data_IF_755202359619
#
_entry.id   IF_755202359619
#
_cell.length_a   1.000
_cell.length_b   1.000
_cell.length_c   1.000
_cell.angle_alpha   90.00
_cell.angle_beta   90.00
_cell.angle_gamma   90.00
#
_symmetry.space_group_name_H-M   'P 1'
#
loop_
_entity.id
_entity.type
_entity.pdbx_description
1 polymer ?
#
# COMPACT_ATOMS: atom_id res chain seq x y z
N UNK A 1 9.01 8.72 -17.73
CA UNK A 1 7.75 9.37 -18.36
C UNK A 1 6.34 8.56 -18.02
N UNK A 2 6.29 7.23 -17.23
CA UNK A 2 5.44 6.39 -17.49
C UNK A 2 5.51 5.93 -15.43
N UNK A 3 6.11 6.55 -15.15
CA UNK A 3 6.56 6.09 -13.37
C UNK A 3 6.06 7.81 -12.87
N UNK A 4 5.52 7.80 -12.15
CA UNK A 4 5.35 8.68 -10.87
C UNK A 4 5.30 8.14 -9.27
N UNK A 5 6.34 8.98 -7.98
CA UNK A 5 6.36 8.30 -7.37
C UNK A 5 5.56 9.71 -6.51
N UNK A 6 4.38 8.94 -5.60
CA UNK A 6 3.95 9.45 -4.37
C UNK A 6 4.47 9.62 -3.06
N UNK A 7 5.06 10.59 -2.45
CA UNK A 7 5.41 10.77 -1.18
C UNK A 7 4.46 11.56 -0.19
N UNK A 8 4.15 10.72 0.79
CA UNK A 8 3.19 11.77 1.68
C UNK A 8 3.81 11.50 3.21
N UNK A 9 3.68 12.44 3.98
CA UNK A 9 4.19 12.37 5.15
C UNK A 9 2.99 13.45 6.36
N UNK A 10 2.65 12.85 7.58
CA UNK A 10 2.32 13.42 8.57
C UNK A 10 3.31 14.56 9.29
N UNK A 11 4.56 13.94 9.20
CA UNK A 11 5.26 15.23 9.64
C UNK A 11 5.51 16.76 8.74
N UNK A 12 6.21 17.89 9.15
CA UNK A 12 5.65 19.02 8.74
C UNK A 12 7.31 19.35 7.49
N UNK A 13 8.25 17.99 7.66
CA UNK A 13 8.80 17.79 6.63
C UNK A 13 9.31 16.59 5.80
N UNK A 14 9.30 16.05 4.59
CA UNK A 14 9.43 14.71 4.25
C UNK A 14 10.91 14.52 5.07
N UNK A 15 11.08 13.23 5.14
CA UNK A 15 12.53 12.55 5.09
C UNK A 15 12.45 12.43 3.34
N UNK A 16 13.55 12.22 3.03
CA UNK A 16 14.17 11.93 1.69
C UNK A 16 15.66 10.52 2.00
N UNK A 17 14.87 9.32 2.81
CA UNK A 17 16.07 8.35 2.69
C UNK A 17 16.01 7.48 1.27
N UNK A 18 17.21 7.31 1.07
CA UNK A 18 17.30 6.71 -0.68
C UNK A 18 16.52 4.92 -0.19
N UNK A 19 15.62 5.15 -1.19
CA UNK A 19 14.89 3.51 -1.70
C UNK A 19 15.82 2.45 -1.93
N UNK A 20 15.80 1.20 -1.16
CA UNK A 20 16.44 0.23 -0.90
C UNK A 20 16.13 -0.77 -2.14
N UNK A 21 14.97 -0.62 -2.63
CA UNK A 21 14.34 -1.14 -3.81
C UNK A 21 14.19 -0.85 -4.93
N UNK A 22 14.27 0.65 -4.98
CA UNK A 22 14.08 1.63 -6.21
C UNK A 22 15.91 2.06 -6.70
N UNK A 23 16.23 1.59 -7.50
CA UNK A 23 17.78 2.51 -8.20
C UNK A 23 17.26 4.21 -8.90
N UNK A 24 18.40 4.68 -8.27
CA UNK A 24 18.06 6.36 -8.78
C UNK A 24 17.92 6.21 -10.47
N UNK A 25 17.29 6.97 -10.29
CA UNK A 25 17.24 7.20 -11.81
C UNK A 25 17.79 8.52 -12.42
N UNK A 26 19.15 8.45 -13.52
CA UNK A 26 19.52 9.36 -13.89
C UNK A 26 18.99 10.43 -15.10
N UNK A 27 18.01 9.59 -15.64
CA UNK A 27 17.62 10.63 -16.55
C UNK A 27 16.64 11.52 -15.88
N UNK A 28 16.67 12.51 -16.32
CA UNK A 28 15.48 13.72 -16.17
C UNK A 28 14.31 13.78 -17.21
N UNK A 29 13.67 13.33 -16.57
CA UNK A 29 12.00 13.62 -17.35
C UNK A 29 11.04 14.90 -17.58
N UNK A 30 10.97 15.08 -18.53
CA UNK A 30 10.20 16.50 -18.92
C UNK A 30 9.00 16.27 -18.16
N UNK A 31 8.21 17.60 -17.43
CA UNK A 31 7.60 17.45 -17.15
C UNK A 31 7.09 18.77 -16.82
N UNK A 32 5.37 19.38 -16.96
CA UNK A 32 4.92 20.18 -16.77
C UNK A 32 3.85 20.21 -15.21
N UNK A 33 4.14 21.27 -14.74
CA UNK A 33 2.80 21.63 -13.70
C UNK A 33 1.87 22.83 -13.96
N UNK A 34 0.93 22.51 -13.43
CA UNK A 34 -0.36 23.63 -13.29
C UNK A 34 -0.86 23.35 -12.47
N UNK A 35 -1.37 24.72 -12.08
CA UNK A 35 -2.23 24.82 -10.74
C UNK A 35 -3.51 25.34 -11.15
N UNK A 36 -4.56 24.62 -11.33
CA UNK A 36 -6.35 25.51 -11.20
C UNK A 36 -6.83 24.94 -10.34
N UNK A 37 -6.93 26.58 -9.34
CA UNK A 37 -7.80 26.34 -8.41
C UNK A 37 -7.33 25.86 -7.13
N UNK A 38 -7.89 24.39 -6.49
CA UNK A 38 -7.12 23.77 -5.62
C UNK A 38 -6.57 22.22 -6.39
N UNK A 39 -6.37 21.94 -7.34
CA UNK A 39 -6.04 20.85 -8.10
C UNK A 39 -4.85 21.34 -8.51
N UNK A 40 -3.62 20.74 -8.35
CA UNK A 40 -2.21 20.70 -8.92
C UNK A 40 -2.13 19.46 -9.89
N UNK A 41 -1.91 19.79 -11.15
CA UNK A 41 -1.61 18.56 -11.70
C UNK A 41 -0.22 18.76 -12.87
N UNK A 42 1.02 17.98 -12.40
CA UNK A 42 1.85 16.96 -12.91
C UNK A 42 1.51 16.24 -13.94
N UNK A 43 1.84 17.24 -15.14
CA UNK A 43 2.14 16.01 -16.05
C UNK A 43 3.25 15.40 -16.68
N UNK A 44 3.49 14.88 -17.34
CA UNK A 44 4.23 13.72 -18.44
C UNK A 44 3.74 13.95 -19.80
N UNK A 45 4.81 13.16 -20.66
CA UNK A 45 4.21 12.99 -22.08
C UNK A 45 3.13 11.61 -21.97
N UNK A 46 3.15 11.17 -21.04
CA UNK A 46 2.39 9.80 -21.27
C UNK A 46 1.29 9.43 -19.86
N UNK A 47 1.43 10.37 -18.91
CA UNK A 47 0.66 10.47 -17.90
C UNK A 47 0.54 11.72 -17.19
N UNK A 48 -0.05 11.75 -16.56
CA UNK A 48 -0.95 13.00 -15.82
C UNK A 48 -1.30 12.54 -13.98
N UNK A 49 -0.51 13.08 -13.02
CA UNK A 49 -1.13 12.74 -11.25
C UNK A 49 -1.61 14.44 -11.13
N UNK A 50 -2.55 14.38 -10.60
CA UNK A 50 -3.97 15.51 -10.37
C UNK A 50 -3.37 15.49 -8.35
N UNK A 51 -3.36 16.54 -8.08
CA UNK A 51 -4.03 16.13 -6.45
C UNK A 51 -4.81 17.33 -5.76
N UNK A 52 -5.69 17.19 -4.85
CA UNK A 52 -6.75 18.30 -5.05
C UNK A 52 -5.56 18.65 -3.04
N UNK A 53 -5.72 20.01 -3.59
CA UNK A 53 -4.28 20.32 -2.34
C UNK A 53 -5.40 20.76 -0.69
N UNK A 54 -6.30 20.53 -0.88
CA UNK A 54 -7.06 20.96 0.37
C UNK A 54 -7.40 19.48 1.16
N UNK A 55 -7.40 18.31 0.38
CA UNK A 55 -7.11 16.85 0.83
C UNK A 55 -6.61 15.78 0.65
N UNK A 56 -5.06 16.48 0.02
CA UNK A 56 -4.03 15.63 -0.52
C UNK A 56 -4.99 14.42 -1.74
N UNK A 57 -5.80 14.37 -1.81
CA UNK A 57 -6.63 13.11 -3.49
C UNK A 57 -5.83 13.28 -4.20
N UNK A 58 -5.34 11.94 -4.80
CA UNK A 58 -4.21 11.87 -5.86
C UNK A 58 -5.13 10.58 -6.76
N UNK A 59 -5.17 11.48 -8.18
CA UNK A 59 -5.54 10.42 -9.59
C UNK A 59 -4.81 10.47 -10.55
N UNK A 60 -4.52 9.82 -11.27
CA UNK A 60 -3.60 9.36 -12.26
C UNK A 60 -4.56 9.14 -13.37
N UNK A 61 -4.30 9.87 -14.39
CA UNK A 61 -4.96 10.00 -15.99
C UNK A 61 -3.50 9.72 -17.03
N UNK A 62 -4.42 9.40 -18.24
CA UNK A 62 -3.57 8.67 -19.23
C UNK A 62 -3.12 9.91 -20.05
N UNK A 63 -2.38 10.40 -20.81
CA UNK A 63 -2.40 11.44 -22.03
C UNK A 63 -3.70 11.65 -22.39
N UNK A 64 -4.43 11.39 -22.29
CA UNK A 64 -5.82 11.47 -23.27
C UNK A 64 -6.98 12.07 -22.15
N UNK A 65 -6.50 12.08 -20.97
CA UNK A 65 -7.21 12.43 -19.70
C UNK A 65 -8.24 11.22 -19.10
N UNK A 66 -8.07 9.76 -19.87
CA UNK A 66 -8.63 8.60 -19.09
C UNK A 66 -8.41 8.20 -18.01
N UNK A 67 -9.03 8.24 -16.75
CA UNK A 67 -8.76 7.57 -15.30
C UNK A 67 -8.29 6.09 -15.32
N UNK A 68 -6.97 6.22 -15.12
CA UNK A 68 -5.85 5.14 -14.67
C UNK A 68 -6.13 4.59 -13.20
N UNK A 69 -6.15 5.83 -12.20
CA UNK A 69 -6.15 5.08 -10.49
C UNK A 69 -6.49 6.05 -9.85
N UNK A 70 -7.96 5.67 -9.01
CA UNK A 70 -7.90 7.04 -7.92
C UNK A 70 -7.75 6.85 -6.44
N UNK A 71 -7.25 8.06 -6.06
CA UNK A 71 -7.59 7.43 -4.49
C UNK A 71 -8.99 7.70 -3.67
N UNK A 72 -9.85 7.18 -2.70
CA UNK A 72 -10.73 7.41 -2.19
C UNK A 72 -11.00 8.96 -2.10
N UNK A 73 -12.48 8.93 -2.34
CA UNK A 73 -12.75 10.69 -2.43
C UNK A 73 -12.60 11.10 -1.17
N UNK A 74 -11.64 12.41 -0.58
CA UNK A 74 -11.80 13.71 -0.02
C UNK A 74 -9.97 12.87 0.60
N UNK A 75 -9.22 11.61 -0.27
CA UNK A 75 -8.03 11.70 0.23
C UNK A 75 -8.21 10.31 0.96
N UNK A 76 -6.83 9.52 0.25
CA UNK A 76 -6.87 8.07 0.28
C UNK A 76 -6.17 7.73 1.55
N UNK A 77 -5.22 8.48 2.09
CA UNK A 77 -4.02 8.15 2.88
C UNK A 77 -4.50 8.61 4.50
N UNK A 78 -4.19 7.95 5.58
CA UNK A 78 -4.40 7.73 6.67
C UNK A 78 -2.76 7.49 7.57
N UNK A 79 -2.51 8.39 8.70
CA UNK A 79 -1.64 8.23 8.94
C UNK A 79 -2.33 8.40 10.88
N UNK A 80 -2.10 6.34 11.31
CA UNK A 80 -2.45 6.67 13.02
C UNK A 80 -1.30 6.87 13.78
N UNK A 81 -0.75 7.39 14.79
CA UNK A 81 0.14 7.32 15.34
C UNK A 81 0.05 6.39 16.17
N UNK A 82 1.10 5.38 16.23
CA UNK A 82 1.27 4.47 17.28
C UNK A 82 2.89 4.07 18.02
N UNK A 83 3.01 3.75 19.31
CA UNK A 83 4.05 3.54 19.54
C UNK A 83 4.49 1.94 20.03
N UNK A 84 5.88 1.61 19.51
CA UNK A 84 6.44 0.38 19.84
C UNK A 84 7.50 0.07 20.24
N UNK A 85 7.92 -0.21 21.43
CA UNK A 85 8.91 -0.85 22.44
C UNK A 85 9.78 0.91 22.55
N UNK A 86 8.75 1.97 23.13
CA UNK A 86 9.17 3.02 22.83
C UNK A 86 9.55 4.15 21.83
N UNK A 87 9.12 3.56 20.60
CA UNK A 87 9.89 4.46 19.41
C UNK A 87 8.39 4.62 18.68
N UNK A 88 8.27 6.32 18.82
CA UNK A 88 6.83 6.45 17.77
C UNK A 88 6.98 6.48 16.49
N UNK A 89 6.01 6.10 15.61
CA UNK A 89 5.77 5.76 14.30
C UNK A 89 4.12 6.12 13.82
N UNK A 90 4.08 5.74 12.81
CA UNK A 90 2.76 5.65 12.14
C UNK A 90 1.99 4.37 11.30
N UNK A 91 0.85 4.05 11.76
CA UNK A 91 0.54 3.03 10.91
C UNK A 91 -0.30 3.32 9.51
N UNK A 92 0.33 3.54 8.72
CA UNK A 92 -0.35 3.89 7.31
C UNK A 92 -1.05 3.27 6.22
N UNK A 93 -2.17 4.14 6.21
CA UNK A 93 -3.09 3.27 5.03
C UNK A 93 -3.25 4.15 4.20
N UNK A 94 -3.09 3.07 2.99
CA UNK A 94 -3.62 3.90 1.56
C UNK A 94 -5.06 2.90 0.74
N UNK A 95 -6.27 3.84 0.59
CA UNK A 95 -6.92 3.68 0.01
C UNK A 95 -7.75 4.20 -1.55
N UNK A 96 -7.18 2.96 -2.48
CA UNK A 96 -7.84 3.68 -3.78
C UNK A 96 -9.25 2.98 -4.25
N UNK A 97 -9.79 3.99 -4.91
CA UNK A 97 -11.32 3.41 -5.44
C UNK A 97 -11.01 2.15 -6.70
N UNK A 98 -11.46 1.43 -6.62
CA UNK A 98 -11.17 0.07 -7.32
C UNK A 98 -12.66 -0.70 -8.18
N UNK A 99 -12.72 -0.35 -9.44
CA UNK A 99 -13.68 -0.82 -10.33
C UNK A 99 -14.29 -2.47 -9.95
N UNK A 100 -15.59 -2.44 -9.82
CA UNK A 100 -15.74 -4.25 -9.64
C UNK A 100 -15.43 -5.29 -10.53
N UNK A 101 -15.15 -4.97 -12.13
CA UNK A 101 -14.24 -5.80 -12.76
C UNK A 101 -12.34 -5.40 -12.45
N UNK A 102 -12.38 -4.81 -11.69
CA UNK A 102 -10.75 -5.09 -11.57
C UNK A 102 -10.25 -6.11 -10.93
N UNK A 103 -8.84 -6.89 -11.36
CA UNK A 103 -8.18 -7.48 -10.69
C UNK A 103 -6.57 -7.19 -10.51
N UNK A 104 -6.28 -7.38 -9.54
CA UNK A 104 -4.94 -7.26 -8.91
C UNK A 104 -3.68 -8.72 -8.95
N UNK A 105 -2.84 -8.67 -9.77
CA UNK A 105 -1.88 -10.26 -9.46
C UNK A 105 -0.66 -9.30 -9.01
N UNK A 106 0.64 -10.61 -8.48
CA UNK A 106 1.67 -10.24 -8.25
C UNK A 106 1.73 -10.17 -6.67
N UNK A 107 2.62 -9.53 -5.88
CA UNK A 107 2.76 -9.14 -4.60
C UNK A 107 3.83 -10.61 -3.90
N UNK A 108 4.75 -11.06 -4.60
CA UNK A 108 5.44 -12.22 -4.80
C UNK A 108 5.17 -13.49 -4.98
N UNK A 109 5.62 -14.98 -4.38
CA UNK A 109 5.51 -15.94 -4.25
C UNK A 109 4.48 -16.41 -2.96
N UNK A 110 3.00 -17.13 -2.94
CA UNK A 110 2.60 -16.96 -1.87
C UNK A 110 2.27 -18.53 -1.73
N UNK A 111 2.23 -19.25 -0.44
CA UNK A 111 1.50 -20.46 -0.92
C UNK A 111 0.43 -20.60 0.26
N UNK A 112 -0.97 -20.14 -1.20
CA UNK A 112 -2.12 -19.69 -1.13
C UNK A 112 -2.97 -19.58 -2.38
N UNK A 113 -4.19 -20.37 -2.38
CA UNK A 113 -4.96 -20.78 -3.51
C UNK A 113 -5.83 -19.33 -4.44
N UNK A 114 -5.23 -18.39 -3.95
CA UNK A 114 -5.40 -16.84 -4.48
C UNK A 114 -5.28 -16.51 -5.53
N UNK A 115 -5.17 -15.90 -6.91
CA UNK A 115 -4.68 -15.78 -8.32
C UNK A 115 -5.14 -14.29 -7.99
N UNK A 116 -6.43 -13.63 -7.89
CA UNK A 116 -6.57 -12.05 -7.63
C UNK A 116 -6.55 -11.73 -6.05
N UNK A 117 -5.63 -11.14 -6.19
CA UNK A 117 -5.94 -10.43 -4.55
C UNK A 117 -6.91 -9.16 -4.23
N UNK A 118 -7.93 -9.21 -5.27
CA UNK A 118 -8.86 -8.06 -5.13
C UNK A 118 -9.89 -8.49 -4.00
N UNK A 119 -10.07 -7.44 -2.76
CA UNK A 119 -11.03 -7.59 -1.79
C UNK A 119 -10.18 -8.89 -0.73
N UNK A 120 -9.45 -9.48 -0.94
CA UNK A 120 -8.54 -10.59 -0.49
C UNK A 120 -7.69 -9.62 1.34
N UNK A 121 -7.41 -10.38 2.45
CA UNK A 121 -6.27 -9.86 2.88
C UNK A 121 -4.86 -10.67 3.17
N UNK A 122 -3.86 -10.04 2.19
CA UNK A 122 -2.65 -10.20 2.28
C UNK A 122 -1.65 -9.88 2.57
N UNK A 123 -1.07 -10.45 4.04
CA UNK A 123 -0.05 -10.10 4.73
C UNK A 123 1.29 -10.91 3.44
N UNK A 124 2.12 -9.26 3.30
CA UNK A 124 3.31 -8.92 3.02
C UNK A 124 4.52 -9.07 4.26
N UNK A 125 4.88 -10.12 4.55
CA UNK A 125 6.45 -10.07 5.68
C UNK A 125 6.99 -11.36 4.74
N UNK A 126 8.41 -11.78 5.03
CA UNK A 126 9.37 -12.94 4.61
C UNK A 126 9.26 -13.83 5.62
N UNK A 127 9.29 -14.68 5.54
CA UNK A 127 9.19 -15.85 6.19
C UNK A 127 9.59 -17.73 5.13
N UNK A 128 10.00 -18.81 5.97
CA UNK A 128 10.42 -19.78 5.10
C UNK A 128 9.47 -20.03 3.43
N UNK A 129 8.44 -20.00 3.84
CA UNK A 129 8.07 -20.54 2.72
C UNK A 129 6.98 -19.08 1.75
N UNK A 130 7.50 -18.24 1.82
CA UNK A 130 7.15 -17.29 1.17
C UNK A 130 7.72 -16.15 1.03
N UNK A 131 8.04 -15.41 -0.62
CA UNK A 131 8.57 -14.89 -0.93
C UNK A 131 7.40 -13.14 -1.18
N UNK A 132 7.74 -11.91 -0.33
CA UNK A 132 6.85 -11.41 -0.35
C UNK A 132 7.55 -9.95 -1.15
N UNK A 133 6.60 -9.24 -1.99
CA UNK A 133 7.26 -8.37 -2.90
C UNK A 133 5.92 -7.26 -3.13
N UNK A 134 6.10 -5.68 -2.76
CA UNK A 134 5.11 -5.09 -2.39
C UNK A 134 5.05 -4.33 -3.37
N UNK A 135 5.12 -5.38 -4.61
CA UNK A 135 4.27 -4.47 -5.75
C UNK A 135 3.13 -5.42 -6.86
N UNK A 136 2.29 -4.35 -7.06
CA UNK A 136 1.13 -5.58 -7.74
C UNK A 136 0.59 -4.95 -8.93
N UNK A 137 0.10 -5.66 -9.83
CA UNK A 137 -0.08 -5.28 -11.37
C UNK A 137 -2.00 -5.41 -11.18
N UNK A 138 -2.73 -4.24 -12.17
CA UNK A 138 -3.88 -4.29 -11.99
C UNK A 138 -3.67 -4.81 -13.30
N UNK A 139 -5.19 -5.14 -14.10
CA UNK A 139 -5.79 -5.85 -15.48
C UNK A 139 -6.43 -4.67 -16.18
N UNK A 140 -5.71 -3.39 -15.60
CA UNK A 140 -6.12 -2.03 -16.11
C UNK A 140 -5.04 -1.54 -16.21
N UNK A 141 -3.87 -2.04 -16.65
CA UNK A 141 -2.55 -1.70 -16.95
C UNK A 141 -1.83 -0.55 -16.06
N UNK A 142 -2.18 -0.84 -15.17
CA UNK A 142 -1.16 -0.33 -14.05
C UNK A 142 -0.48 -1.44 -12.98
N UNK A 143 0.57 -0.39 -12.49
CA UNK A 143 1.08 -1.10 -11.26
C UNK A 143 1.48 -0.16 -9.94
N UNK A 144 1.16 -0.88 -8.77
CA UNK A 144 1.89 -0.01 -7.81
C UNK A 144 2.92 -0.66 -7.22
N UNK A 145 4.07 0.34 -6.52
CA UNK A 145 5.34 -0.46 -5.86
C UNK A 145 4.81 0.28 -4.49
N UNK A 146 4.67 -0.62 -3.62
CA UNK A 146 5.00 0.35 -1.82
C UNK A 146 6.63 0.39 -1.77
N UNK A 147 7.23 1.48 -2.09
CA UNK A 147 7.79 1.48 -1.30
C UNK A 147 8.42 1.55 0.42
N UNK A 148 8.12 0.98 0.61
CA UNK A 148 8.09 -0.14 2.22
C UNK A 148 8.50 -1.00 2.50
N UNK A 149 9.68 -1.12 3.69
CA UNK A 149 10.56 -2.01 4.61
C UNK A 149 9.48 -2.98 5.65
N UNK A 150 8.45 -2.10 6.14
CA UNK A 150 7.78 -2.66 7.37
C UNK A 150 6.47 -4.05 6.79
N UNK A 151 6.27 -4.46 7.58
CA UNK A 151 4.90 -5.51 7.39
C UNK A 151 3.71 -4.59 6.85
N UNK A 152 3.33 -5.12 5.59
CA UNK A 152 2.50 -4.37 5.10
C UNK A 152 0.92 -5.88 4.73
N UNK A 153 -0.20 -5.45 4.99
CA UNK A 153 -0.99 -5.70 4.02
C UNK A 153 -1.58 -5.27 2.79
N UNK A 154 -1.99 -6.30 2.18
CA UNK A 154 -2.39 -5.78 0.52
C UNK A 154 -4.30 -6.33 0.76
N UNK A 155 -5.34 -5.52 0.07
CA UNK A 155 -6.24 -6.02 -0.30
C UNK A 155 -7.53 -5.04 0.31
N UNK A 156 -8.36 -6.21 1.27
CA UNK A 156 -9.45 -5.25 1.98
C UNK A 156 -9.13 -6.19 3.36
N UNK A 157 -8.09 -5.53 4.19
CA UNK A 157 -7.22 -6.29 5.56
C UNK A 157 -8.37 -6.29 6.50
N UNK A 158 -8.50 -7.19 7.37
CA UNK A 158 -9.68 -6.99 8.56
C UNK A 158 -8.40 -6.86 9.61
N UNK A 159 -9.44 -6.21 10.58
CA UNK A 159 -8.53 -6.35 12.01
C UNK A 159 -8.38 -7.35 12.75
N UNK A 160 -7.36 -7.99 13.18
CA UNK A 160 -7.11 -9.29 13.61
C UNK A 160 -8.27 -9.36 15.12
N UNK A 161 -9.30 -10.20 14.93
CA UNK A 161 -9.98 -10.76 15.98
C UNK A 161 -8.93 -11.68 17.04
N UNK A 162 -9.42 -11.26 18.74
CA UNK A 162 -8.58 -11.58 19.22
C UNK A 162 -8.64 -13.38 20.08
N UNK A 163 -7.82 -13.92 19.09
CA UNK A 163 -7.58 -15.33 19.47
C UNK A 163 -8.07 -15.84 20.96
N UNK A 164 -9.37 -15.84 21.05
CA UNK A 164 -10.00 -16.00 22.79
C UNK A 164 -9.87 -17.75 22.48
N UNK A 165 -8.90 -18.76 22.64
CA UNK A 165 -8.63 -20.17 21.99
C UNK A 165 -7.89 -20.23 23.30
N UNK A 166 -8.28 -20.83 24.16
CA UNK A 166 -7.76 -21.78 25.67
C UNK A 166 -7.31 -22.89 24.77
N UNK A 167 -5.48 -22.88 24.60
CA UNK A 167 -5.05 -24.24 24.14
C UNK A 167 -5.07 -25.29 25.28
N UNK A 168 -5.70 -26.15 25.58
CA UNK A 168 -5.55 -27.49 26.44
C UNK A 168 -4.43 -27.90 25.84
N UNK A 169 -3.86 -28.25 26.71
CA UNK A 169 -2.23 -28.80 26.90
C UNK A 169 -2.70 -30.61 28.09
N UNK A 170 -2.34 -31.54 27.58
CA UNK A 170 -2.39 -32.48 28.72
C UNK A 170 -1.16 -32.91 28.82
N UNK A 171 -1.19 -33.41 29.89
CA UNK A 171 0.10 -33.06 30.85
C UNK A 171 0.88 -35.00 30.54
N UNK A 172 1.52 -35.35 30.64
CA UNK A 172 1.98 -37.06 30.92
C UNK A 172 0.81 -37.88 31.30
N UNK A 173 0.06 -37.75 32.61
CA UNK A 173 -0.61 -38.09 33.23
C UNK A 173 -2.38 -37.61 32.62
N UNK A 174 -2.34 -37.10 32.14
CA UNK A 174 -3.73 -36.71 30.83
C UNK A 174 -4.68 -35.56 31.46
N UNK A 175 -4.11 -34.92 32.63
CA UNK A 175 -5.04 -34.19 32.91
C UNK A 175 -4.49 -32.91 32.43
N UNK A 176 -5.42 -32.00 32.16
CA UNK A 176 -6.02 -30.58 31.89
C UNK A 176 -4.64 -29.57 32.07
N UNK A 177 -4.26 -29.19 31.08
CA UNK A 177 -3.44 -27.61 31.60
C UNK A 177 -3.86 -26.50 30.59
N UNK A 178 -4.43 -25.69 31.35
CA UNK A 178 -4.56 -24.39 30.72
C UNK A 178 -3.03 -23.69 30.58
N UNK A 179 -2.39 -23.04 29.20
CA UNK A 179 -1.83 -22.20 28.92
C UNK A 179 -2.56 -21.09 29.01
N UNK A 180 -2.84 -19.94 29.76
CA UNK A 180 -3.05 -18.43 29.12
C UNK A 180 -1.92 -17.94 28.57
N UNK A 181 -2.18 -17.63 27.47
CA UNK A 181 -0.94 -16.17 26.53
C UNK A 181 -1.54 -14.84 27.02
#
# INVERSE_FOLDING_TARGET
DKLIRVSATADSKFADPQSLIVVPQKKQTSFAVVQNGDTITVSTEEVKASVLASTGEVWFTDKNGELILQENKGGGKTFTPIEVEGTKGYTVCQVFESPEDEAFYGLGQHQADEFNYKGKNEELFQYNTKVSVPFVVSNKNYGILLDSYSFCRFGNPNDYSQLNRIFKLYDKTGQEGALTG
#
